data_IF_189025822173
#
_entry.id   IF_189025822173
#
_cell.length_a   1.000
_cell.length_b   1.000
_cell.length_c   1.000
_cell.angle_alpha   90.00
_cell.angle_beta   90.00
_cell.angle_gamma   90.00
#
_symmetry.space_group_name_H-M   'P 1'
#
loop_
_entity.id
_entity.type
_entity.pdbx_description
1 polymer ?
#
# COMPACT_ATOMS: atom_id res chain seq x y z
N UNK A 1 -0.56 -11.28 -14.00
CA UNK A 1 0.31 -12.36 -14.40
C UNK A 1 -0.04 -13.36 -14.09
N UNK A 2 -0.66 -14.49 -14.85
CA UNK A 2 -1.05 -15.64 -14.78
C UNK A 2 -0.11 -16.74 -14.96
N UNK A 3 0.36 -18.44 -14.68
CA UNK A 3 1.07 -19.17 -14.94
C UNK A 3 2.16 -19.26 -14.14
N UNK A 4 2.81 -20.52 -14.53
CA UNK A 4 4.42 -20.60 -13.82
C UNK A 4 5.28 -19.40 -13.82
N UNK A 5 6.11 -19.52 -12.76
CA UNK A 5 6.85 -18.29 -12.40
C UNK A 5 6.21 -16.77 -11.85
N UNK A 6 5.01 -16.72 -12.37
CA UNK A 6 4.27 -15.70 -11.93
C UNK A 6 4.90 -14.64 -11.21
N UNK A 7 5.04 -14.50 -10.01
CA UNK A 7 6.03 -13.51 -9.28
C UNK A 7 6.95 -13.22 -9.89
N UNK A 8 8.18 -14.08 -10.21
CA UNK A 8 9.82 -13.53 -10.70
C UNK A 8 9.47 -12.96 -12.15
N UNK A 9 8.20 -13.31 -12.81
CA UNK A 9 8.25 -12.84 -14.06
C UNK A 9 7.25 -11.41 -13.63
N UNK A 10 6.01 -11.29 -12.91
CA UNK A 10 6.34 -9.55 -12.10
C UNK A 10 7.10 -8.72 -12.20
N UNK A 11 8.09 -9.60 -11.07
CA UNK A 11 9.13 -8.56 -10.56
C UNK A 11 10.17 -7.96 -12.15
N UNK A 12 10.36 -8.83 -13.03
CA UNK A 12 11.11 -8.43 -13.77
C UNK A 12 10.31 -7.80 -14.88
N UNK A 13 9.40 -8.04 -15.32
CA UNK A 13 8.42 -6.86 -16.44
C UNK A 13 8.82 -5.70 -15.39
N UNK A 14 8.44 -5.58 -14.11
CA UNK A 14 8.12 -4.17 -13.51
C UNK A 14 9.58 -3.27 -13.70
N UNK A 15 10.87 -4.27 -13.43
CA UNK A 15 11.75 -3.95 -13.50
C UNK A 15 12.47 -3.30 -14.86
N UNK A 16 12.25 -3.91 -15.52
CA UNK A 16 11.96 -3.64 -17.46
C UNK A 16 11.49 -2.49 -17.50
N UNK A 17 10.58 -2.10 -17.55
CA UNK A 17 9.65 -0.94 -17.35
C UNK A 17 10.09 0.38 -16.75
N UNK A 18 10.79 -0.20 -15.79
CA UNK A 18 11.30 1.63 -15.07
C UNK A 18 12.70 1.62 -15.25
N UNK A 19 13.25 0.38 -15.83
CA UNK A 19 14.64 0.66 -16.56
C UNK A 19 14.45 1.61 -18.07
N UNK A 20 13.91 1.19 -18.70
CA UNK A 20 13.41 1.91 -20.00
C UNK A 20 12.85 3.43 -19.68
N UNK A 21 12.11 3.29 -19.19
CA UNK A 21 11.50 4.92 -18.08
C UNK A 21 12.89 5.51 -17.90
N UNK A 22 13.59 5.58 -17.29
CA UNK A 22 14.82 6.35 -16.48
C UNK A 22 15.75 6.07 -18.24
N UNK A 23 15.69 5.33 -19.18
CA UNK A 23 16.55 5.33 -20.40
C UNK A 23 16.16 6.47 -20.98
N UNK A 24 14.65 6.61 -20.89
CA UNK A 24 13.93 8.11 -22.24
C UNK A 24 14.27 9.02 -21.70
N UNK A 25 14.34 9.50 -19.75
CA UNK A 25 14.78 10.84 -19.20
C UNK A 25 15.96 10.68 -19.58
N UNK A 26 17.05 9.93 -19.43
CA UNK A 26 18.24 9.95 -19.68
C UNK A 26 18.72 10.18 -21.01
N UNK A 27 18.05 10.09 -22.14
CA UNK A 27 17.89 10.23 -23.24
C UNK A 27 17.51 11.90 -23.74
N UNK A 28 16.81 12.63 -22.45
CA UNK A 28 15.83 13.69 -22.80
C UNK A 28 16.50 14.77 -21.82
N UNK A 29 18.00 14.55 -20.95
CA UNK A 29 18.48 15.52 -20.36
C UNK A 29 17.80 15.31 -18.97
N UNK A 30 17.08 14.20 -18.60
CA UNK A 30 16.21 14.27 -17.02
C UNK A 30 16.57 13.56 -16.14
N UNK A 31 16.58 13.73 -14.88
CA UNK A 31 17.33 13.00 -13.97
C UNK A 31 15.92 11.48 -13.74
N UNK A 32 16.66 10.52 -13.34
CA UNK A 32 15.73 9.23 -13.44
C UNK A 32 14.98 9.37 -12.06
N UNK A 33 14.33 8.29 -12.08
CA UNK A 33 12.54 8.62 -11.41
C UNK A 33 12.92 8.98 -9.94
N UNK A 34 12.80 9.42 -8.88
CA UNK A 34 13.32 10.08 -7.47
C UNK A 34 12.90 8.64 -6.64
N UNK A 35 11.82 8.07 -7.00
CA UNK A 35 11.51 6.49 -6.22
C UNK A 35 10.93 5.34 -7.07
N UNK A 36 11.17 4.59 -6.70
CA UNK A 36 10.30 3.50 -7.60
C UNK A 36 9.93 2.53 -6.56
N UNK A 37 8.58 1.73 -6.39
CA UNK A 37 8.11 0.53 -6.00
C UNK A 37 7.53 -0.37 -6.87
N UNK A 38 7.71 -1.49 -6.49
CA UNK A 38 7.48 -3.12 -7.02
C UNK A 38 6.81 -3.76 -5.71
N UNK A 39 5.27 -3.63 -5.69
CA UNK A 39 4.70 -4.67 -5.19
C UNK A 39 4.20 -5.87 -5.81
N UNK A 40 4.12 -7.14 -5.51
CA UNK A 40 3.83 -8.67 -5.96
C UNK A 40 2.64 -9.06 -5.43
N UNK A 41 1.74 -8.39 -5.27
CA UNK A 41 0.19 -8.94 -4.80
C UNK A 41 -0.38 -10.36 -5.10
N UNK A 42 0.02 -11.36 -4.02
CA UNK A 42 -0.30 -12.92 -4.21
C UNK A 42 0.75 -13.46 -3.76
N UNK A 43 1.83 -12.95 -3.54
CA UNK A 43 3.42 -13.94 -3.29
C UNK A 43 3.69 -13.52 -1.99
N UNK A 44 2.54 -13.38 -1.17
CA UNK A 44 3.03 -12.80 0.30
C UNK A 44 3.66 -11.85 0.56
N UNK A 45 3.96 -10.82 0.12
CA UNK A 45 5.41 -9.87 -0.19
C UNK A 45 4.94 -9.48 1.50
N UNK A 46 3.69 -8.75 1.60
CA UNK A 46 3.59 -7.77 2.68
C UNK A 46 3.69 -8.75 4.29
N UNK A 47 3.93 -9.67 4.15
CA UNK A 47 4.20 -10.20 5.08
C UNK A 47 5.75 -10.65 5.56
N UNK A 48 6.61 -9.99 4.64
CA UNK A 48 8.18 -10.23 4.67
C UNK A 48 8.59 -11.22 4.96
N UNK A 49 9.51 -11.30 6.16
CA UNK A 49 9.79 -12.33 6.69
C UNK A 49 9.33 -13.21 7.16
N UNK A 50 7.49 -13.55 7.11
CA UNK A 50 6.73 -14.25 7.79
C UNK A 50 6.04 -14.67 6.48
N UNK A 51 6.08 -14.38 5.36
CA UNK A 51 5.99 -15.29 4.21
C UNK A 51 6.42 -16.46 4.39
N UNK A 52 4.78 -17.40 3.83
CA UNK A 52 5.47 -18.95 3.54
C UNK A 52 6.44 -19.36 1.83
N UNK A 53 7.61 -19.79 2.34
CA UNK A 53 8.00 -20.15 1.15
C UNK A 53 7.34 -20.33 0.10
N UNK A 54 6.15 -21.01 0.24
CA UNK A 54 5.77 -21.62 -1.25
C UNK A 54 4.67 -20.36 -1.88
N UNK A 55 5.00 -19.55 -1.42
CA UNK A 55 4.02 -17.95 -1.59
C UNK A 55 4.69 -17.75 -2.95
N UNK A 56 6.01 -17.75 -3.24
CA UNK A 56 6.77 -17.14 -4.18
C UNK A 56 6.61 -18.30 -5.63
N UNK A 57 5.59 -19.39 -5.11
CA UNK A 57 5.24 -20.53 -6.12
C UNK A 57 3.72 -20.02 -6.51
N UNK A 58 3.52 -18.62 -6.32
CA UNK A 58 2.13 -18.48 -6.77
C UNK A 58 1.72 -18.58 -8.24
N UNK A 59 0.57 -18.91 -9.27
CA UNK A 59 0.62 -19.24 -10.11
C UNK A 59 -0.66 -18.06 -10.70
N UNK A 60 -0.78 -16.90 -9.81
CA UNK A 60 -1.23 -15.82 -10.18
C UNK A 60 -1.07 -14.39 -9.26
N UNK A 61 -0.83 -13.33 -9.74
CA UNK A 61 -0.30 -12.31 -9.23
C UNK A 61 -1.08 -11.13 -9.51
N UNK A 62 -0.72 -9.77 -8.92
CA UNK A 62 -1.39 -8.94 -9.73
C UNK A 62 -0.05 -7.65 -9.57
N UNK A 63 0.42 -7.08 -10.48
CA UNK A 63 1.71 -6.47 -10.19
C UNK A 63 1.61 -4.83 -9.89
N UNK A 64 1.96 -4.84 -8.85
CA UNK A 64 1.76 -2.37 -8.39
C UNK A 64 2.65 -2.35 -8.25
N UNK A 65 3.01 -1.09 -9.32
CA UNK A 65 4.09 -0.35 -9.74
C UNK A 65 3.76 1.17 -9.32
N UNK A 66 4.86 1.83 -8.42
CA UNK A 66 4.61 3.22 -8.00
C UNK A 66 5.96 4.05 -8.11
N UNK A 67 5.53 4.89 -8.97
CA UNK A 67 7.04 5.86 -8.81
C UNK A 67 6.62 7.16 -8.62
N UNK A 68 7.79 8.16 -8.32
CA UNK A 68 7.71 9.59 -7.73
C UNK A 68 8.40 10.37 -8.83
N UNK A 69 8.06 11.16 -9.26
CA UNK A 69 8.65 12.25 -10.32
C UNK A 69 8.24 13.97 -9.65
N UNK A 70 9.08 14.67 -10.13
CA UNK A 70 8.35 16.16 -9.57
C UNK A 70 7.84 16.75 -10.66
N UNK A 71 8.05 15.89 -11.88
CA UNK A 71 7.37 16.94 -13.28
C UNK A 71 6.24 15.42 -14.17
N UNK A 72 4.97 16.05 -13.74
CA UNK A 72 3.89 15.18 -14.14
C UNK A 72 4.16 14.29 -15.86
N UNK A 73 4.26 15.17 -16.37
CA UNK A 73 4.59 15.32 -17.80
C UNK A 73 5.50 13.73 -18.23
N UNK A 74 6.34 13.73 -17.02
CA UNK A 74 7.49 12.17 -17.34
C UNK A 74 6.83 11.02 -16.92
N UNK A 75 6.01 11.33 -16.15
CA UNK A 75 5.00 10.12 -15.53
C UNK A 75 4.25 9.63 -16.15
N UNK A 76 3.72 10.19 -17.36
CA UNK A 76 2.68 9.76 -18.66
C UNK A 76 3.91 8.58 -19.49
N UNK A 77 5.17 8.72 -19.54
CA UNK A 77 5.90 7.85 -19.85
C UNK A 77 5.66 6.55 -19.65
N UNK A 78 5.67 6.63 -18.16
CA UNK A 78 5.18 5.26 -17.53
C UNK A 78 4.07 4.57 -17.30
N UNK A 79 2.84 5.62 -17.77
CA UNK A 79 1.77 4.65 -18.07
C UNK A 79 1.59 4.36 -19.60
N UNK A 80 2.10 5.27 -20.44
CA UNK A 80 2.54 4.53 -21.91
C UNK A 80 3.14 2.93 -22.06
N UNK A 81 4.35 3.19 -21.14
CA UNK A 81 5.05 1.60 -21.58
C UNK A 81 4.26 0.20 -20.33
N UNK A 82 3.89 1.10 -19.50
CA UNK A 82 2.65 -0.12 -19.02
C UNK A 82 1.92 -0.96 -19.65
N UNK A 83 0.78 0.42 -20.64
CA UNK A 83 -0.09 -0.50 -21.53
C UNK A 83 0.88 -1.30 -22.54
N UNK A 84 1.89 -0.95 -23.19
CA UNK A 84 2.57 -1.93 -24.39
C UNK A 84 2.94 -2.98 -23.40
N UNK A 85 3.63 -2.94 -22.79
CA UNK A 85 4.05 -4.08 -21.62
C UNK A 85 2.89 -5.24 -21.70
N UNK A 86 1.70 -4.59 -21.63
CA UNK A 86 0.21 -5.80 -21.65
C UNK A 86 0.15 -6.29 -22.63
N UNK A 87 0.55 -6.21 -23.76
CA UNK A 87 0.26 -7.02 -24.60
C UNK A 87 1.30 -7.91 -25.14
N UNK A 88 2.73 -7.91 -24.93
CA UNK A 88 3.44 -9.41 -25.03
C UNK A 88 4.88 -9.42 -24.67
N UNK A 89 5.07 -8.21 -22.91
CA UNK A 89 6.40 -8.22 -22.52
C UNK A 89 6.61 -9.71 -22.06
N UNK A 90 5.73 -10.26 -21.57
CA UNK A 90 5.80 -11.52 -20.70
C UNK A 90 4.83 -12.59 -20.82
N UNK A 91 4.90 -13.85 -21.20
CA UNK A 91 3.55 -14.81 -20.98
C UNK A 91 2.83 -15.30 -20.06
N UNK A 92 1.67 -15.13 -19.44
CA UNK A 92 0.56 -14.93 -18.84
C UNK A 92 0.35 -13.53 -18.51
N UNK A 93 0.90 -12.11 -18.64
CA UNK A 93 -0.16 -11.04 -19.17
C UNK A 93 -1.37 -11.03 -19.44
N UNK A 94 -2.55 -10.82 -18.50
CA UNK A 94 -4.07 -11.07 -18.68
C UNK A 94 -4.49 -10.29 -18.77
N UNK A 95 -3.77 -8.27 -18.50
CA UNK A 95 -4.30 -7.50 -18.44
C UNK A 95 -3.80 -6.19 -17.80
N UNK A 96 -4.52 -4.84 -17.52
CA UNK A 96 -4.29 -4.36 -16.88
C UNK A 96 -5.92 -3.96 -15.63
N UNK A 97 -5.49 -3.66 -14.46
CA UNK A 97 -6.53 -3.49 -13.91
C UNK A 97 -6.88 -2.01 -13.48
N UNK A 98 -8.27 -1.65 -13.85
CA UNK A 98 -7.73 0.17 -13.47
C UNK A 98 -7.71 1.08 -14.83
N UNK A 99 -7.53 0.44 -15.74
CA UNK A 99 -7.17 1.01 -17.03
C UNK A 99 -5.58 2.02 -17.05
N UNK A 100 -5.59 2.91 -17.86
CA UNK A 100 -4.37 3.25 -17.84
C UNK A 100 -4.13 4.76 -16.68
N UNK A 101 -2.93 4.39 -15.69
CA UNK A 101 -2.88 4.91 -14.57
C UNK A 101 -2.22 7.15 -14.84
N UNK A 102 -3.36 7.46 -14.25
CA UNK A 102 -2.98 8.97 -14.24
C UNK A 102 -1.89 9.40 -12.86
N UNK A 103 -1.16 10.39 -12.99
CA UNK A 103 -0.30 10.92 -12.39
C UNK A 103 -1.31 11.75 -11.29
N UNK A 104 -1.35 11.71 -10.17
CA UNK A 104 -1.60 12.20 -9.13
C UNK A 104 -0.28 13.19 -8.03
N UNK A 105 -1.16 14.18 -7.60
CA UNK A 105 -0.19 15.12 -6.50
C UNK A 105 0.28 13.78 -5.21
N UNK A 106 1.40 13.86 -4.70
CA UNK A 106 1.71 13.20 -3.04
C UNK A 106 0.71 13.69 -2.44
N UNK A 107 0.07 13.11 -1.35
CA UNK A 107 -0.37 13.76 -0.41
C UNK A 107 0.13 13.11 0.65
N UNK A 108 0.55 14.08 1.73
CA UNK A 108 1.67 13.63 2.79
C UNK A 108 0.45 13.54 4.28
N UNK A 109 0.50 12.86 5.24
CA UNK A 109 -0.50 13.40 6.46
C UNK A 109 0.46 14.11 6.93
N UNK A 110 0.01 15.17 7.89
CA UNK A 110 1.35 15.87 8.96
C UNK A 110 0.22 16.11 10.20
N UNK A 111 1.25 15.00 11.01
CA UNK A 111 0.21 15.05 12.30
C UNK A 111 1.21 16.42 13.32
N UNK A 112 0.45 16.78 14.37
CA UNK A 112 0.51 17.39 15.46
C UNK A 112 0.40 17.09 16.49
N UNK A 113 0.55 17.81 17.71
CA UNK A 113 -0.30 17.53 18.46
C UNK A 113 -0.74 18.93 19.56
N UNK A 114 -2.40 18.53 19.82
CA UNK A 114 -3.20 19.67 19.96
C UNK A 114 -3.25 19.69 21.54
N UNK A 115 -3.41 20.62 22.47
CA UNK A 115 -4.02 20.70 23.59
C UNK A 115 -5.26 19.73 23.96
N UNK A 116 -5.68 18.89 24.68
CA UNK A 116 -7.02 18.18 24.73
C UNK A 116 -8.38 19.66 25.18
N UNK A 117 -8.07 20.39 25.80
CA UNK A 117 -8.89 21.46 25.74
C UNK A 117 -9.24 22.57 24.64
N UNK A 118 -8.69 22.16 23.54
CA UNK A 118 -8.82 22.98 22.14
C UNK A 118 -9.84 22.04 21.46
N UNK A 119 -10.15 20.55 21.82
CA UNK A 119 -10.52 19.54 21.24
C UNK A 119 -11.96 19.63 22.12
N UNK A 120 -13.09 20.41 21.38
CA UNK A 120 -14.34 20.14 21.70
C UNK A 120 -14.95 18.58 21.63
N UNK A 121 -15.74 18.07 23.28
CA UNK A 121 -15.73 16.68 23.14
C UNK A 121 -17.85 16.58 23.26
N UNK A 122 -18.29 16.10 22.46
CA UNK A 122 -19.82 15.76 22.52
C UNK A 122 -20.28 14.21 22.50
N UNK A 123 -21.26 14.24 23.35
CA UNK A 123 -22.10 12.59 23.26
C UNK A 123 -23.23 13.71 22.62
N UNK A 124 -23.82 12.27 21.72
CA UNK A 124 -25.19 12.52 20.71
C UNK A 124 -25.82 11.38 21.13
N UNK A 125 -27.04 11.20 21.61
CA UNK A 125 -28.00 10.27 21.81
C UNK A 125 -29.32 10.42 21.97
N UNK A 126 -29.87 9.62 20.97
CA UNK A 126 -30.81 9.93 20.44
C UNK A 126 -31.38 11.58 19.70
N UNK A 127 -30.51 12.19 19.29
CA UNK A 127 -30.32 13.68 18.23
C UNK A 127 -29.92 14.43 19.79
N UNK A 128 -30.34 14.11 21.05
CA UNK A 128 -29.75 15.60 21.64
C UNK A 128 -28.02 15.18 22.20
N UNK A 129 -27.36 16.37 21.79
CA UNK A 129 -26.57 16.54 22.24
C UNK A 129 -25.99 17.21 23.48
N UNK A 130 -25.09 16.80 24.08
CA UNK A 130 -24.00 17.20 25.36
C UNK A 130 -23.13 17.29 25.40
N UNK A 131 -22.59 18.26 25.45
CA UNK A 131 -21.16 18.73 25.33
C UNK A 131 -20.45 17.81 27.04
N UNK A 132 -19.32 16.83 26.48
CA UNK A 132 -18.61 16.58 27.88
C UNK A 132 -17.07 17.26 28.07
N UNK A 133 -17.22 17.17 29.49
CA UNK A 133 -16.12 17.98 29.91
C UNK A 133 -14.91 16.95 29.84
N UNK A 134 -13.81 17.16 29.64
CA UNK A 134 -12.91 16.37 29.35
C UNK A 134 -11.40 16.66 30.31
N UNK A 135 -11.15 15.93 31.30
CA UNK A 135 -10.37 16.44 32.11
C UNK A 135 -9.05 16.72 31.72
N UNK A 136 -8.38 17.24 32.43
CA UNK A 136 -7.20 18.44 31.56
C UNK A 136 -5.79 18.22 32.34
N UNK A 137 -6.12 17.76 33.74
CA UNK A 137 -5.06 16.86 34.42
C UNK A 137 -5.51 15.47 34.46
N UNK A 138 -5.33 14.56 33.51
CA UNK A 138 -5.00 13.27 33.54
C UNK A 138 -3.60 12.99 34.19
N UNK A 139 -3.52 12.41 34.97
CA UNK A 139 -2.25 11.99 35.09
C UNK A 139 -2.04 10.93 34.37
N UNK A 140 -0.57 11.32 33.53
CA UNK A 140 -0.10 10.44 32.98
C UNK A 140 -0.15 8.97 33.69
N UNK A 141 -0.88 8.36 33.32
CA UNK A 141 -1.16 6.96 33.33
C UNK A 141 0.18 6.23 32.51
N UNK A 142 1.43 6.09 33.04
CA UNK A 142 2.62 5.58 32.60
C UNK A 142 1.87 4.17 31.82
N UNK A 143 1.31 4.61 30.71
CA UNK A 143 1.06 2.26 30.32
C UNK A 143 2.12 1.69 30.67
N UNK A 144 1.62 0.82 31.85
CA UNK A 144 2.31 -0.21 32.44
C UNK A 144 2.96 -1.14 31.29
N UNK A 145 4.42 -0.63 30.43
CA UNK A 145 4.52 -2.28 29.71
C UNK A 145 3.71 -3.26 30.31
N UNK A 146 2.73 -4.22 29.75
CA UNK A 146 3.02 -5.51 30.13
C UNK A 146 3.54 -5.61 29.46
N UNK A 147 4.52 -6.42 30.64
CA UNK A 147 5.65 -6.98 30.00
C UNK A 147 4.84 -7.80 29.21
N UNK A 148 5.52 -7.74 28.05
CA UNK A 148 5.22 -8.85 26.41
C UNK A 148 5.39 -10.49 27.01
N UNK A 149 4.55 -10.53 27.80
CA UNK A 149 4.19 -12.02 28.09
C UNK A 149 4.30 -12.86 26.77
N UNK A 150 4.65 -14.33 26.69
CA UNK A 150 4.77 -14.60 25.86
C UNK A 150 3.46 -14.44 25.02
N UNK A 151 3.94 -14.32 23.45
CA UNK A 151 3.18 -13.76 22.63
C UNK A 151 2.33 -15.22 22.63
N UNK A 152 0.83 -15.21 22.87
CA UNK A 152 -0.32 -15.94 23.39
C UNK A 152 -0.33 -16.79 22.32
N UNK A 153 -0.11 -18.15 21.89
CA UNK A 153 0.13 -18.69 20.75
C UNK A 153 -1.60 -18.64 20.22
N UNK A 154 -1.59 -18.01 19.36
CA UNK A 154 -3.38 -17.80 18.64
C UNK A 154 -3.53 -18.45 17.38
N UNK A 155 -2.88 -19.73 17.71
CA UNK A 155 -3.10 -20.98 16.35
C UNK A 155 -4.56 -21.53 17.14
N UNK A 156 -5.13 -21.51 18.21
CA UNK A 156 -6.17 -21.80 18.63
C UNK A 156 -7.20 -20.85 18.46
N UNK A 157 -7.27 -19.33 18.54
CA UNK A 157 -8.00 -18.21 18.43
C UNK A 157 -8.90 -18.95 16.81
N UNK A 158 -10.04 -19.60 16.99
CA UNK A 158 -10.91 -19.64 16.16
C UNK A 158 -12.08 -18.19 15.71
N UNK A 159 -12.02 -17.23 15.24
CA UNK A 159 -12.17 -16.55 15.35
C UNK A 159 -13.70 -16.35 14.18
N UNK A 160 -14.77 -16.68 15.37
CA UNK A 160 -16.19 -16.72 14.54
C UNK A 160 -16.17 -15.17 14.70
N UNK A 161 -15.94 -14.39 14.36
CA UNK A 161 -16.17 -13.13 13.98
C UNK A 161 -17.65 -12.93 13.07
N UNK A 162 -18.69 -12.46 14.03
CA UNK A 162 -19.79 -12.69 12.80
C UNK A 162 -19.53 -11.64 11.65
N UNK A 163 -19.95 -11.83 10.36
CA UNK A 163 -19.32 -11.05 9.29
C UNK A 163 -21.00 -9.67 9.82
N UNK A 164 -20.80 -9.08 10.16
CA UNK A 164 -21.75 -7.68 10.09
C UNK A 164 -21.80 -7.40 8.79
N UNK A 165 -22.88 -8.07 8.16
CA UNK A 165 -23.31 -7.23 6.80
C UNK A 165 -23.87 -6.28 6.58
N UNK A 166 -23.18 -4.95 6.18
CA UNK A 166 -23.85 -4.11 6.22
C UNK A 166 -24.45 -3.60 4.70
N UNK A 167 -26.15 -3.53 5.08
CA UNK A 167 -27.04 -3.17 4.10
C UNK A 167 -26.81 -2.09 3.39
#
# INVERSE_FOLDING_TARGET
>A
IIGIDAAAKGQRVAESIFSKVNKVLAKRGAPALMSTHIEIVGSEQAYGANARPEAKQCREITVRMVARYPVQEALLFLSSEIAQASTGMAPGLAGIMGGRPKPSPVVRLFSCVVPKTAVPVSLDIQGERIAVSVPTDGGFIAATRLACGEVADNSQVTHSVPLVQLA
#
